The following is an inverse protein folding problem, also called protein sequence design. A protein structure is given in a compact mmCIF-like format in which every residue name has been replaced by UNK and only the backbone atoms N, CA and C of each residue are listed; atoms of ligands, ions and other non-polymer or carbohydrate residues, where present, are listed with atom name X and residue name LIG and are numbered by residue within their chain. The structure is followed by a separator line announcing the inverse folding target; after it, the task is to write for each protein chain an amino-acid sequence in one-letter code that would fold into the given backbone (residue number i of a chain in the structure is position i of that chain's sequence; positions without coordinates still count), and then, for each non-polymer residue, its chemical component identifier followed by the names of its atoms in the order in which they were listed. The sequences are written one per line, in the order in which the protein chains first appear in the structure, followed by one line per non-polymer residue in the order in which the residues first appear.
data_IF_625936453445
#
_entry.id   IF_625936453445
#
_cell.length_a   1.000
_cell.length_b   1.000
_cell.length_c   1.000
_cell.angle_alpha   90.00
_cell.angle_beta   90.00
_cell.angle_gamma   90.00
#
_symmetry.space_group_name_H-M   'P 1'
#
loop_
_entity.id
_entity.type
_entity.pdbx_description
1 polymer ?
#
# COMPACT_ATOMS: atom_id res chain seq x y z
N UNK A 1 10.25 -18.67 -2.88
CA UNK A 1 9.74 -18.23 -1.46
C UNK A 1 9.34 -16.91 -1.70
N UNK A 2 8.09 -16.37 -0.81
CA UNK A 2 7.52 -14.99 -1.12
C UNK A 2 8.37 -14.24 -1.61
N UNK A 3 9.82 -13.42 -1.09
CA UNK A 3 10.76 -13.09 -1.45
C UNK A 3 10.69 -13.05 -3.24
N UNK A 4 11.40 -14.11 -3.42
CA UNK A 4 11.36 -14.59 -5.04
C UNK A 4 10.60 -14.33 -5.68
N UNK A 5 8.92 -14.08 -5.70
CA UNK A 5 7.69 -14.21 -6.25
C UNK A 5 7.92 -12.57 -6.60
N UNK A 6 7.64 -11.57 -5.13
CA UNK A 6 8.02 -10.00 -5.39
C UNK A 6 8.75 -9.72 -6.10
N UNK A 7 10.36 -10.62 -5.78
CA UNK A 7 11.59 -9.70 -6.76
C UNK A 7 11.21 -10.08 -8.56
N UNK A 8 10.43 -11.10 -8.25
CA UNK A 8 10.74 -11.31 -9.82
C UNK A 8 9.26 -10.70 -10.35
N UNK A 9 8.02 -10.50 -9.83
CA UNK A 9 6.88 -9.79 -10.05
C UNK A 9 7.67 -8.27 -9.94
N UNK A 10 8.49 -7.62 -9.57
CA UNK A 10 8.56 -6.29 -9.48
C UNK A 10 10.19 -5.78 -10.47
N UNK A 11 10.87 -6.98 -10.73
CA UNK A 11 12.06 -6.66 -11.56
C UNK A 11 11.27 -6.72 -12.82
N UNK A 12 10.10 -7.28 -13.19
CA UNK A 12 9.53 -7.60 -14.34
C UNK A 12 8.40 -6.34 -14.65
N UNK A 13 8.18 -5.97 -13.72
CA UNK A 13 7.16 -4.31 -14.23
C UNK A 13 8.48 -3.09 -13.97
N UNK A 14 9.68 -3.56 -13.41
CA UNK A 14 10.56 -2.13 -13.33
C UNK A 14 12.01 -3.07 -13.29
N UNK A 15 12.33 -3.11 -14.40
CA UNK A 15 13.09 -4.27 -14.55
C UNK A 15 15.01 -2.78 -14.91
N UNK A 16 14.85 -1.55 -14.73
CA UNK A 16 16.06 -0.76 -15.17
C UNK A 16 15.87 -0.06 -13.54
N UNK A 17 14.78 0.12 -12.55
CA UNK A 17 14.65 0.81 -11.55
C UNK A 17 15.58 0.55 -10.36
N UNK A 18 15.86 1.41 -9.46
CA UNK A 18 16.31 0.72 -7.99
C UNK A 18 15.78 1.03 -7.45
N UNK A 19 14.24 0.63 -6.45
CA UNK A 19 13.59 0.62 -5.59
C UNK A 19 14.49 1.93 -4.35
N UNK A 20 13.68 1.97 -3.70
CA UNK A 20 14.04 2.48 -2.44
C UNK A 20 13.77 1.52 -1.55
N UNK A 21 14.70 1.10 -0.84
CA UNK A 21 14.16 0.02 0.26
C UNK A 21 14.78 0.08 1.31
N UNK A 22 13.31 -0.12 2.67
CA UNK A 22 13.78 0.21 3.76
C UNK A 22 13.75 -1.01 4.61
N UNK A 23 14.23 -1.32 5.42
CA UNK A 23 14.37 -2.74 6.47
C UNK A 23 13.83 -2.36 7.96
N UNK A 24 12.87 -3.31 8.24
CA UNK A 24 12.37 -2.85 9.86
C UNK A 24 13.26 -3.48 10.74
N UNK A 25 13.05 -2.80 12.04
CA UNK A 25 13.54 -3.75 13.34
C UNK A 25 12.37 -4.85 13.40
N UNK A 26 12.91 -6.06 13.94
CA UNK A 26 12.54 -7.13 14.06
C UNK A 26 11.29 -6.91 15.75
N UNK A 27 11.17 -5.93 16.45
CA UNK A 27 10.32 -5.38 17.32
C UNK A 27 9.42 -4.59 16.92
N UNK A 28 8.30 -4.88 17.18
CA UNK A 28 7.71 -3.53 16.91
C UNK A 28 6.76 -3.45 15.57
N UNK A 29 7.31 -4.31 15.11
CA UNK A 29 6.89 -4.02 13.39
C UNK A 29 6.49 -5.39 12.73
N UNK A 30 5.59 -5.34 11.91
CA UNK A 30 5.39 -6.96 11.17
C UNK A 30 5.63 -6.95 9.52
N UNK A 31 6.26 -5.81 8.99
CA UNK A 31 6.92 -6.21 8.15
C UNK A 31 8.24 -6.32 8.23
N UNK A 32 8.99 -7.05 7.48
CA UNK A 32 10.78 -7.12 7.75
C UNK A 32 11.14 -5.60 6.90
N UNK A 33 11.08 -5.40 5.91
CA UNK A 33 11.15 -4.65 4.90
C UNK A 33 10.24 -4.12 3.82
N UNK A 34 10.19 -3.15 3.27
CA UNK A 34 9.77 -2.27 2.15
C UNK A 34 10.11 -1.86 1.05
N UNK A 35 9.44 -1.50 -0.19
CA UNK A 35 10.40 -1.26 -1.04
C UNK A 35 9.51 -0.26 -1.87
N UNK A 36 10.00 0.60 -2.13
CA UNK A 36 9.22 1.92 -3.00
C UNK A 36 9.98 1.87 -4.50
N UNK A 37 9.41 1.61 -5.46
CA UNK A 37 9.89 1.87 -6.80
C UNK A 37 9.28 3.11 -7.49
N UNK A 38 10.06 3.83 -8.30
CA UNK A 38 9.49 5.16 -9.23
C UNK A 38 8.82 4.59 -10.32
N UNK A 39 7.55 4.89 -10.07
CA UNK A 39 6.62 4.87 -11.84
C UNK A 39 6.43 6.07 -12.08
N UNK A 40 6.40 6.04 -13.51
CA UNK A 40 5.47 7.79 -14.15
C UNK A 40 3.96 7.42 -12.81
N UNK A 41 4.10 8.98 -12.71
CA UNK A 41 3.23 9.83 -12.25
C UNK A 41 2.82 8.98 -10.54
N UNK A 42 3.89 7.97 -10.00
CA UNK A 42 3.31 7.21 -8.69
C UNK A 42 4.71 6.63 -8.00
N UNK A 43 4.58 6.21 -6.79
CA UNK A 43 5.44 5.35 -6.36
C UNK A 43 4.42 4.51 -6.21
N UNK A 44 5.11 3.40 -6.69
CA UNK A 44 4.66 1.78 -6.36
C UNK A 44 5.34 1.22 -5.00
N UNK A 45 4.74 0.96 -4.15
CA UNK A 45 5.20 0.39 -2.82
C UNK A 45 5.10 -1.05 -2.92
N UNK A 46 5.95 -1.81 -2.19
CA UNK A 46 5.70 -3.48 -2.30
C UNK A 46 6.40 -3.63 -0.51
N UNK A 47 5.64 -4.47 0.27
CA UNK A 47 5.82 -4.78 1.97
C UNK A 47 6.32 -5.82 1.27
N UNK A 48 7.02 -6.98 2.59
CA UNK A 48 7.69 -8.18 2.87
C UNK A 48 7.42 -8.21 4.12
N UNK A 49 7.12 -9.37 4.88
CA UNK A 49 6.70 -10.36 5.57
C UNK A 49 5.43 -10.53 5.84
N UNK A 50 4.46 -10.52 5.29
CA UNK A 50 2.96 -11.57 5.35
C UNK A 50 2.88 -12.57 4.28
N UNK A 51 3.60 -13.00 3.58
CA UNK A 51 3.35 -13.49 2.20
C UNK A 51 3.69 -15.35 2.98
N UNK A 52 4.67 -15.62 4.31
CA UNK A 52 5.02 -16.70 4.77
C UNK A 52 3.42 -17.26 5.25
N UNK A 53 3.12 -16.35 6.56
CA UNK A 53 1.72 -17.06 6.73
C UNK A 53 0.20 -16.02 6.52
N UNK A 54 0.30 -15.11 5.61
CA UNK A 54 -1.10 -15.33 4.86
C UNK A 54 -1.19 -15.43 3.55
N UNK A 55 0.26 -15.41 2.83
CA UNK A 55 0.18 -16.33 1.32
C UNK A 55 0.18 -15.02 0.32
N UNK A 56 -0.15 -14.11 0.46
CA UNK A 56 -0.01 -12.30 0.01
C UNK A 56 0.99 -11.01 0.84
N UNK A 57 1.93 -10.28 -0.18
CA UNK A 57 2.29 -9.45 0.56
C UNK A 57 1.18 -8.12 -0.15
N UNK A 58 1.33 -7.33 0.58
CA UNK A 58 0.65 -5.37 0.87
C UNK A 58 1.67 -4.57 -0.60
N UNK A 59 0.82 -4.14 -1.26
CA UNK A 59 1.11 -3.03 -2.37
C UNK A 59 0.29 -1.85 -2.00
N UNK A 60 0.96 -0.83 -2.48
CA UNK A 60 0.55 0.28 -2.43
C UNK A 60 0.65 1.12 -3.30
N UNK A 61 0.42 2.07 -3.87
CA UNK A 61 0.82 3.30 -5.06
C UNK A 61 0.09 4.66 -4.30
N UNK A 62 1.28 5.61 -4.44
CA UNK A 62 0.70 7.00 -4.33
C UNK A 62 1.28 7.84 -5.24
N UNK A 63 0.46 8.83 -5.55
CA UNK A 63 0.21 9.74 -6.29
C UNK A 63 2.24 10.92 -6.03
N UNK A 64 3.07 10.67 -7.51
CA UNK A 64 3.96 11.48 -7.27
C UNK A 64 4.27 12.51 -7.93
N UNK A 65 4.60 13.34 -7.35
CA UNK A 65 5.36 14.88 -7.90
C UNK A 65 6.90 14.64 -8.66
N UNK A 66 7.45 15.33 -8.07
CA UNK A 66 8.63 15.93 -8.79
C UNK A 66 9.83 15.01 -7.64
N UNK A 67 9.70 14.81 -6.49
CA UNK A 67 10.24 13.79 -5.71
C UNK A 67 11.16 13.09 -5.70
N UNK A 68 12.40 13.53 -5.70
CA UNK A 68 13.17 12.05 -5.96
C UNK A 68 13.59 10.44 -4.77
N UNK A 69 12.98 11.43 -3.71
CA UNK A 69 12.65 9.80 -2.48
C UNK A 69 11.16 10.36 -2.27
N UNK A 70 10.77 8.52 -2.01
CA UNK A 70 9.55 8.58 -1.87
C UNK A 70 8.73 9.05 -0.22
N UNK A 71 7.51 9.49 -0.24
CA UNK A 71 7.62 10.40 1.63
C UNK A 71 7.48 8.89 2.19
N UNK A 72 7.85 9.27 3.72
CA UNK A 72 7.66 7.99 4.43
C UNK A 72 7.02 7.66 5.02
N UNK A 73 5.38 8.12 5.37
CA UNK A 73 4.03 7.79 5.55
C UNK A 73 3.55 6.47 4.58
N UNK A 74 4.06 5.89 3.31
CA UNK A 74 3.01 4.78 2.76
C UNK A 74 3.89 3.57 3.47
N UNK A 75 5.38 3.75 4.06
CA UNK A 75 6.06 2.59 4.46
C UNK A 75 5.49 2.49 5.86
N UNK A 76 4.81 3.49 6.87
CA UNK A 76 4.27 3.37 7.96
C UNK A 76 3.01 3.01 7.84
N UNK A 77 2.44 3.49 6.89
CA UNK A 77 0.59 2.71 6.45
C UNK A 77 0.92 1.14 6.59
N UNK A 78 1.64 0.94 5.39
CA UNK A 78 1.99 -0.69 5.13
C UNK A 78 1.97 -1.36 6.18
N UNK A 79 3.29 -1.51 7.07
CA UNK A 79 3.68 -1.97 8.53
C UNK A 79 2.10 -1.78 9.15
N UNK A 80 1.62 -0.87 9.24
CA UNK A 80 0.08 -0.44 10.35
C UNK A 80 -0.39 -1.55 9.74
N UNK A 81 -0.67 -1.43 8.59
CA UNK A 81 -1.58 -2.36 7.84
C UNK A 81 -1.64 -4.40 8.10
N UNK A 82 -0.08 -4.02 7.95
CA UNK A 82 0.31 -5.90 8.26
C UNK A 82 0.24 -6.06 9.40
N UNK A 83 0.48 -4.70 10.26
CA UNK A 83 -0.32 -5.43 11.78
C UNK A 83 -1.71 -5.80 12.06
N UNK A 84 -2.60 -4.80 11.16
CA UNK A 84 -3.85 -4.96 11.40
C UNK A 84 -4.54 -6.43 10.92
N UNK A 85 -3.55 -6.95 9.85
CA UNK A 85 -3.98 -7.87 8.73
C UNK A 85 -3.67 -9.21 9.95
N UNK A 86 -2.58 -9.22 10.74
CA UNK A 86 -1.69 -10.09 11.28
C UNK A 86 -2.58 -10.23 12.72
N UNK A 87 -3.48 -9.14 12.72
CA UNK A 87 -4.13 -9.39 14.13
C UNK A 87 -5.80 -9.97 14.07
N UNK A 88 -5.94 -10.36 12.48
CA UNK A 88 -7.51 -10.82 12.52
C UNK A 88 -7.42 -12.44 12.75
N UNK A 89 -8.04 -13.46 12.59
CA UNK A 89 -8.21 -14.89 13.38
C UNK A 89 -8.90 -15.00 11.53
N UNK A 90 -9.42 -14.59 10.70
CA UNK A 90 -10.00 -14.92 9.49
C UNK A 90 -9.02 -14.64 8.51
N UNK A 91 -9.29 -14.83 7.33
CA UNK A 91 -8.84 -14.32 6.05
C UNK A 91 -8.82 -13.08 5.41
N UNK A 92 -7.86 -12.77 4.73
CA UNK A 92 -8.07 -11.62 3.93
C UNK A 92 -8.37 -11.21 2.62
N UNK A 93 -9.69 -10.73 1.98
CA UNK A 93 -10.28 -11.14 1.37
C UNK A 93 -10.07 -9.57 -0.02
N UNK A 94 -10.39 -9.95 -1.45
CA UNK A 94 -10.31 -9.01 -2.26
C UNK A 94 -11.51 -8.13 -2.01
N UNK A 95 -11.28 -6.97 -2.41
CA UNK A 95 -13.08 -6.20 -1.69
C UNK A 95 -12.51 -6.01 -0.69
N UNK A 96 -12.30 -6.20 0.45
CA UNK A 96 -12.28 -6.06 1.58
C UNK A 96 -11.78 -4.23 2.20
N UNK A 97 -13.06 -3.88 3.04
CA UNK A 97 -12.50 -2.31 3.62
C UNK A 97 -12.47 -2.57 4.67
N UNK A 98 -11.71 -1.44 5.19
CA UNK A 98 -11.00 -1.02 6.69
C UNK A 98 -11.16 0.19 6.51
N UNK A 99 -12.02 0.84 7.60
CA UNK A 99 -12.40 2.15 7.97
C UNK A 99 -10.84 2.60 9.10
N UNK A 100 -10.13 2.94 8.57
CA UNK A 100 -9.11 3.47 9.10
C UNK A 100 -9.26 4.94 10.27
N UNK A 101 -10.17 5.90 10.07
CA UNK A 101 -10.87 6.30 11.29
C UNK A 101 -9.60 7.76 11.42
N UNK A 102 -9.19 7.39 10.52
CA UNK A 102 -7.92 8.74 10.77
C UNK A 102 -7.54 8.57 9.20
N UNK A 103 -6.56 9.97 8.98
CA UNK A 103 -6.04 10.42 7.79
C UNK A 103 -5.25 8.79 7.22
N UNK A 104 -5.85 8.16 6.31
CA UNK A 104 -4.13 7.29 6.22
C UNK A 104 -2.86 7.40 5.65
N UNK A 105 -2.67 8.96 5.67
CA UNK A 105 -1.46 9.59 5.11
C UNK A 105 -1.03 9.90 6.79
N UNK A 106 -1.47 9.47 8.07
CA UNK A 106 -1.33 9.68 9.00
C UNK A 106 -1.01 10.90 10.01
N UNK A 107 -1.40 12.14 9.29
CA UNK A 107 -1.25 13.22 9.76
C UNK A 107 -2.10 13.62 10.86
N UNK A 108 -1.12 14.39 12.25
CA UNK A 108 0.32 15.20 11.74
C UNK A 108 1.12 14.01 12.22
N UNK A 109 1.58 12.78 12.22
CA UNK A 109 1.97 12.02 13.11
C UNK A 109 3.26 11.67 12.02
N UNK A 110 3.19 12.24 10.44
CA UNK A 110 4.14 11.81 9.54
C UNK A 110 3.96 13.09 8.95
N UNK A 111 5.45 12.45 7.75
CA UNK A 111 5.06 13.64 6.42
C UNK A 111 4.18 13.24 5.67
N UNK A 112 3.16 12.65 5.84
CA UNK A 112 2.22 12.79 4.58
C UNK A 112 1.18 14.01 5.51
N UNK A 113 0.27 14.62 4.32
CA UNK A 113 -0.55 15.74 4.01
C UNK A 113 -1.89 15.15 4.91
N UNK A 114 -2.55 15.83 5.23
CA UNK A 114 -3.65 16.04 5.86
C UNK A 114 -4.65 15.78 4.73
N UNK A 115 -5.76 15.35 4.88
CA UNK A 115 -6.32 14.39 3.86
C UNK A 115 -7.82 13.94 4.66
N UNK A 116 -8.74 14.21 3.10
CA UNK A 116 -10.15 12.86 3.69
C UNK A 116 -9.82 11.68 3.38
N UNK A 117 -9.00 10.99 2.98
CA UNK A 117 -8.95 9.44 2.50
C UNK A 117 -8.99 8.57 4.13
N UNK A 118 -9.78 8.38 4.70
CA UNK A 118 -9.85 7.84 6.10
C UNK A 118 -10.35 6.45 5.78
N UNK A 119 -10.15 5.85 4.80
CA UNK A 119 -10.76 4.10 4.72
C UNK A 119 -9.78 4.04 3.37
N UNK A 120 -9.91 2.60 3.90
CA UNK A 120 -8.34 1.68 2.57
C UNK A 120 -9.83 0.80 2.37
N UNK A 121 -9.43 0.35 0.84
CA UNK A 121 -9.51 -0.83 0.21
C UNK A 121 -8.51 -1.88 0.25
N UNK A 122 -8.63 -3.28 0.10
CA UNK A 122 -7.69 -3.84 0.10
C UNK A 122 -8.15 -4.91 -1.25
N UNK A 123 -7.79 -4.57 -2.21
CA UNK A 123 -8.01 -5.42 -3.57
C UNK A 123 -6.44 -6.08 -4.44
N UNK A 124 -7.29 -6.97 -5.66
CA UNK A 124 -5.80 -7.24 -6.24
C UNK A 124 -5.03 -6.33 -6.92
N UNK A 125 -3.79 -6.34 -6.87
CA UNK A 125 -3.05 -5.78 -7.57
C UNK A 125 -2.86 -5.89 -8.56
N UNK A 126 -3.63 -4.66 -9.81
CA UNK A 126 -4.01 -4.58 -11.17
C UNK A 126 -2.78 -5.03 -12.11
N UNK A 127 -1.00 -4.83 -12.06
CA UNK A 127 -0.19 -5.34 -12.59
C UNK A 127 0.32 -6.54 -12.17
N UNK A 128 0.20 -6.75 -10.82
CA UNK A 128 1.39 -7.92 -10.25
C UNK A 128 0.41 -9.17 -10.26
N UNK A 129 -1.24 -9.37 -10.43
CA UNK A 129 -2.37 -10.20 -10.30
C UNK A 129 -1.67 -11.54 -9.02
N UNK A 130 -2.39 -12.98 -9.65
CA UNK A 130 -2.38 -14.21 -9.21
C UNK A 130 -2.86 -14.16 -7.69
N UNK A 131 -3.57 -13.39 -6.71
CA UNK A 131 -3.96 -13.65 -5.34
C UNK A 131 -2.52 -13.23 -4.81
N UNK A 132 -1.32 -13.06 -5.18
CA UNK A 132 -0.07 -12.76 -4.18
C UNK A 132 -0.02 -11.36 -3.75
N UNK A 133 -0.56 -10.48 -4.37
CA UNK A 133 -0.71 -9.18 -4.10
C UNK A 133 -1.55 -8.41 -3.57
N UNK A 134 -1.65 -7.75 -2.68
CA UNK A 134 -3.31 -6.71 -2.60
C UNK A 134 -2.27 -5.19 -2.11
N UNK A 135 -3.34 -4.50 -3.01
CA UNK A 135 -2.90 -3.24 -2.74
C UNK A 135 -3.69 -2.74 -1.99
N UNK A 136 -3.51 -1.56 -1.23
CA UNK A 136 -4.32 -0.70 -0.44
C UNK A 136 -3.95 0.68 -1.39
N UNK A 137 -5.73 0.81 -0.75
CA UNK A 137 -6.49 2.31 -1.80
C UNK A 137 -6.90 2.55 -0.93
N UNK A 138 -6.55 4.14 -1.02
CA UNK A 138 -7.00 5.23 -0.02
C UNK A 138 -8.04 6.29 -0.41
N UNK A 139 -9.51 5.82 0.31
CA UNK A 139 -10.77 6.54 -0.02
C UNK A 139 -11.48 7.08 0.97
N UNK A 140 -12.21 7.95 0.45
CA UNK A 140 -12.86 8.98 1.43
C UNK A 140 -14.04 8.01 2.28
N UNK A 141 -14.28 8.55 3.61
CA UNK A 141 -15.53 7.44 4.29
C UNK A 141 -17.19 8.09 3.31
N UNK A 142 -17.25 9.17 2.34
CA UNK A 142 -18.66 9.03 1.27
C UNK A 142 -18.12 8.74 -0.05
N UNK A 143 -17.00 8.18 -0.26
CA UNK A 143 -16.94 6.97 -1.28
C UNK A 143 -16.88 5.44 -0.89
N UNK A 144 -16.50 4.85 0.34
CA UNK A 144 -17.01 3.95 1.17
C UNK A 144 -18.65 3.43 1.26
N UNK A 145 -19.20 4.33 1.31
CA UNK A 145 -20.68 4.92 1.82
C UNK A 145 -21.92 4.45 0.28
N UNK A 146 -20.92 4.90 -0.76
CA UNK A 146 -21.54 5.62 -1.88
C UNK A 146 -21.90 6.46 -2.00
N UNK A 147 -22.14 7.39 -1.70
CA UNK A 147 -22.19 8.58 -1.64
C UNK A 147 -21.50 10.02 -2.79
N UNK A 148 -20.59 9.27 -3.06
CA UNK A 148 -19.78 9.54 -3.71
C UNK A 148 -18.90 8.68 -4.68
N UNK A 149 -19.07 8.86 -5.63
CA UNK A 149 -18.25 7.26 -6.67
C UNK A 149 -16.43 7.66 -6.38
N UNK A 150 -15.78 6.84 -6.09
CA UNK A 150 -14.84 6.32 -6.52
C UNK A 150 -14.23 6.93 -7.69
N UNK A 151 -13.25 7.57 -8.05
CA UNK A 151 -12.60 8.36 -9.25
C UNK A 151 -12.28 6.93 -10.11
N UNK A 152 -12.42 7.16 -11.29
CA UNK A 152 -11.97 5.39 -12.49
C UNK A 152 -10.16 6.24 -12.30
N UNK A 153 -9.83 5.08 -11.87
CA UNK A 153 -8.12 5.09 -11.77
C UNK A 153 -7.30 3.58 -12.63
N UNK A 154 -7.33 3.66 -13.44
CA UNK A 154 -7.34 1.57 -13.63
C UNK A 154 -5.86 1.33 -12.75
N UNK A 155 -4.79 2.37 -12.27
CA UNK A 155 -4.21 1.48 -11.23
C UNK A 155 -3.94 1.95 -10.15
N UNK A 156 -5.62 2.31 -9.69
CA UNK A 156 -5.60 2.63 -8.10
C UNK A 156 -5.05 3.67 -7.34
N UNK A 157 -4.17 4.94 -7.92
CA UNK A 157 -3.00 5.52 -7.23
C UNK A 157 -4.00 6.32 -5.92
N UNK A 158 -3.33 6.32 -4.89
CA UNK A 158 -3.68 6.75 -3.91
C UNK A 158 -3.39 8.23 -3.71
N UNK A 159 -4.09 9.47 -4.38
CA UNK A 159 -3.35 10.56 -4.41
C UNK A 159 -4.49 11.09 -2.69
N UNK A 160 -3.54 11.56 -2.27
CA UNK A 160 -4.22 12.05 -0.63
C UNK A 160 -4.35 13.88 -0.58
N UNK A 161 -3.91 14.92 -2.17
CA UNK A 161 -4.25 15.85 -2.79
C UNK A 161 -6.15 16.10 -3.05
N UNK A 162 -6.52 14.54 -3.47
CA UNK A 162 -7.95 15.08 -4.00
C UNK A 162 -8.74 15.48 -2.68
N UNK A 163 -8.63 15.20 -1.34
CA UNK A 163 -9.80 15.02 -0.30
C UNK A 163 -9.38 15.71 0.54
#
# INVERSE_FOLDING_TARGET
MMWDAVTEAMGGLYPDERPWHVTYPDEGYRLRAASAYPAAGHWHLVGYGLGERWGFELTLRVARGVEEQPPQWPFVLLDQVAAYVASLDGPVEDGQWINWGAPVTGFPHTDGPDTGLTVLILTEDPQLGGGRFLQLVGVTAAEADGRVEVPEDPLMVTDPARA
#
